data_IF_100214023258
#
_entry.id   IF_100214023258
#
_cell.length_a   1.000
_cell.length_b   1.000
_cell.length_c   1.000
_cell.angle_alpha   90.00
_cell.angle_beta   90.00
_cell.angle_gamma   90.00
#
_symmetry.space_group_name_H-M   'P 1'
#
loop_
_entity.id
_entity.type
_entity.pdbx_description
1 polymer ?
#
# COMPACT_ATOMS: atom_id res chain seq x y z
N UNK A 1 -23.17 6.29 10.63
CA UNK A 1 -22.21 5.89 10.45
C UNK A 1 -22.44 4.21 11.41
N UNK A 2 -23.30 3.19 11.50
CA UNK A 2 -22.21 2.39 12.91
C UNK A 2 -21.61 1.51 11.92
N UNK A 3 -20.12 1.26 12.50
CA UNK A 3 -19.02 0.39 12.32
C UNK A 3 -19.65 -0.81 12.41
N UNK A 4 -19.64 -1.65 11.54
CA UNK A 4 -20.53 -2.96 11.98
C UNK A 4 -18.64 -3.53 11.71
N UNK A 5 -18.50 -4.57 12.74
CA UNK A 5 -16.81 -5.13 12.43
C UNK A 5 -17.06 -6.07 11.26
N UNK A 6 -16.74 -6.58 10.01
CA UNK A 6 -16.96 -7.48 9.45
C UNK A 6 -15.87 -8.60 9.76
N UNK A 7 -16.92 -9.74 9.51
CA UNK A 7 -16.13 -11.02 9.88
C UNK A 7 -15.10 -11.28 8.77
N UNK A 8 -13.47 -10.96 8.73
CA UNK A 8 -12.94 -11.46 7.78
C UNK A 8 -12.97 -13.33 8.01
N UNK A 9 -12.76 -14.23 6.69
CA UNK A 9 -12.21 -15.43 6.93
C UNK A 9 -11.32 -16.09 7.27
N UNK A 10 -11.75 -16.97 8.04
CA UNK A 10 -10.57 -17.51 9.04
C UNK A 10 -9.82 -18.46 7.98
N UNK A 11 -8.53 -17.52 6.94
CA UNK A 11 -7.87 -18.51 6.48
C UNK A 11 -7.44 -19.85 6.88
N UNK A 12 -7.32 -20.81 6.04
CA UNK A 12 -6.39 -22.09 6.61
C UNK A 12 -4.89 -21.22 6.49
N UNK A 13 -3.86 -21.60 7.03
CA UNK A 13 -2.69 -21.55 7.42
C UNK A 13 -1.98 -22.27 5.37
N UNK A 14 -2.21 -22.94 4.68
CA UNK A 14 -2.05 -23.14 3.35
C UNK A 14 -2.00 -21.74 2.55
N UNK A 15 -3.22 -21.32 2.82
CA UNK A 15 -3.91 -19.56 1.88
C UNK A 15 -2.71 -18.74 2.06
N UNK A 16 -2.09 -18.34 3.56
CA UNK A 16 -1.64 -17.65 4.16
C UNK A 16 -0.15 -17.92 3.36
N UNK A 17 0.37 -19.52 3.23
CA UNK A 17 1.61 -19.83 3.08
C UNK A 17 1.64 -19.29 1.61
N UNK A 18 1.04 -19.34 0.68
CA UNK A 18 0.82 -19.16 -0.38
C UNK A 18 0.52 -16.94 -0.86
N UNK A 19 -0.50 -16.85 -0.01
CA UNK A 19 -0.62 -15.01 0.19
C UNK A 19 0.79 -14.48 -0.13
N UNK A 20 1.59 -14.39 1.06
CA UNK A 20 2.24 -13.98 1.09
C UNK A 20 3.64 -13.91 0.34
N UNK A 21 4.32 -15.14 -0.42
CA UNK A 21 5.19 -14.86 -1.21
C UNK A 21 4.41 -14.08 -2.34
N UNK A 22 3.33 -14.42 -2.39
CA UNK A 22 2.84 -13.69 -3.81
C UNK A 22 2.64 -12.47 -3.76
N UNK A 23 2.28 -12.00 -2.43
CA UNK A 23 2.29 -10.42 -1.98
C UNK A 23 3.74 -9.45 -1.76
N UNK A 24 4.72 -10.37 -1.63
CA UNK A 24 6.02 -10.11 -1.72
C UNK A 24 6.47 -10.19 -2.81
N UNK A 25 6.37 -11.35 -3.79
CA UNK A 25 6.74 -11.34 -5.22
C UNK A 25 6.12 -9.64 -6.26
N UNK A 26 4.74 -9.95 -6.10
CA UNK A 26 4.28 -8.47 -6.83
C UNK A 26 4.74 -7.56 -5.89
N UNK A 27 4.71 -6.87 -5.13
CA UNK A 27 5.79 -5.73 -4.44
C UNK A 27 7.37 -5.71 -5.17
N UNK A 28 7.62 -6.61 -5.31
CA UNK A 28 9.29 -6.79 -5.21
C UNK A 28 9.62 -6.26 -6.75
N UNK A 29 8.79 -7.22 -7.54
CA UNK A 29 8.55 -6.91 -8.78
C UNK A 29 8.05 -5.65 -9.47
N UNK A 30 7.75 -4.54 -8.82
CA UNK A 30 6.82 -3.05 -8.51
C UNK A 30 7.89 -2.42 -8.28
N UNK A 31 8.89 -2.80 -7.61
CA UNK A 31 10.27 -1.67 -6.98
C UNK A 31 10.88 -2.57 -8.01
N UNK A 32 11.10 -3.29 -8.57
CA UNK A 32 12.53 -3.53 -9.94
C UNK A 32 11.94 -2.80 -11.19
N UNK A 33 10.17 -2.74 -10.93
CA UNK A 33 10.04 -1.70 -12.23
C UNK A 33 10.09 -0.46 -12.13
N UNK A 34 9.86 0.63 -11.06
CA UNK A 34 10.32 1.66 -10.55
C UNK A 34 11.28 2.23 -10.98
N UNK A 35 12.37 1.44 -10.64
CA UNK A 35 13.63 1.40 -10.70
C UNK A 35 14.37 1.32 -11.65
N UNK A 36 13.93 0.24 -13.27
CA UNK A 36 14.59 0.18 -14.21
C UNK A 36 13.83 1.53 -15.09
N UNK A 37 12.27 1.61 -15.08
CA UNK A 37 12.21 2.64 -15.79
C UNK A 37 11.93 4.08 -15.41
N UNK A 38 12.27 4.67 -14.14
CA UNK A 38 12.47 5.78 -13.17
C UNK A 38 10.91 6.18 -13.20
N UNK A 39 10.33 5.70 -13.43
CA UNK A 39 8.88 6.05 -13.26
C UNK A 39 8.40 6.64 -11.51
N UNK A 40 8.08 7.54 -11.49
CA UNK A 40 7.62 8.41 -10.15
C UNK A 40 6.63 7.29 -9.82
N UNK A 41 6.03 6.08 -9.72
CA UNK A 41 5.02 5.91 -9.57
C UNK A 41 5.30 4.28 -8.47
N UNK A 42 4.67 4.13 -6.90
CA UNK A 42 4.85 3.05 -6.11
C UNK A 42 4.36 2.34 -6.15
N UNK A 43 4.82 1.61 -7.37
CA UNK A 43 3.59 0.29 -7.64
C UNK A 43 4.36 -0.84 -6.75
N UNK A 44 4.89 -0.63 -5.62
CA UNK A 44 5.91 -2.02 -5.39
C UNK A 44 4.56 -1.69 -3.12
N UNK A 45 3.73 -1.21 -3.60
CA UNK A 45 2.66 -1.25 -2.77
C UNK A 45 1.41 -2.37 -2.93
N UNK A 46 1.58 -3.07 -4.19
CA UNK A 46 0.24 -3.61 -4.26
C UNK A 46 0.15 -5.44 -3.51
N UNK A 47 0.90 -5.45 -3.64
CA UNK A 47 1.07 -6.73 -2.73
C UNK A 47 0.40 -7.23 -1.45
N UNK A 48 1.37 -5.80 -0.99
CA UNK A 48 0.71 -5.71 0.98
C UNK A 48 -0.55 -5.33 1.18
N UNK A 49 -0.82 -4.01 0.07
CA UNK A 49 -2.68 -4.26 -0.02
C UNK A 49 -3.24 -5.30 -0.18
N UNK A 50 -2.95 -6.14 -1.37
CA UNK A 50 -3.60 -7.19 -1.38
C UNK A 50 -4.16 -8.17 -0.60
N UNK A 51 -2.99 -9.10 -0.02
CA UNK A 51 -2.47 -9.20 1.53
C UNK A 51 -2.85 -8.69 2.54
N UNK A 52 -3.19 -7.19 2.25
CA UNK A 52 -4.00 -6.64 3.41
C UNK A 52 -5.46 -6.72 3.74
N UNK A 53 -5.92 -6.64 2.79
CA UNK A 53 -7.37 -7.26 2.37
C UNK A 53 -7.66 -8.46 2.68
N UNK A 54 -7.11 -9.24 1.95
CA UNK A 54 -7.43 -10.81 2.72
C UNK A 54 -7.50 -11.43 3.80
N UNK A 55 -6.08 -11.02 4.52
CA UNK A 55 -5.87 -11.68 5.40
C UNK A 55 -5.50 -10.82 6.87
N UNK A 56 -5.75 -9.39 6.25
CA UNK A 56 -5.82 -8.13 7.21
C UNK A 56 -4.29 -7.62 7.43
N UNK A 57 -4.65 -6.51 8.47
CA UNK A 57 -3.92 -5.56 8.93
C UNK A 57 -1.71 -6.27 9.23
N UNK A 58 -1.92 -7.16 9.82
CA UNK A 58 -0.77 -7.41 10.52
C UNK A 58 0.01 -8.44 9.71
N UNK A 59 -0.78 -9.19 8.70
CA UNK A 59 -0.57 -9.73 7.55
C UNK A 59 0.29 -9.03 6.43
N UNK A 60 -0.18 -7.84 6.29
CA UNK A 60 0.27 -6.54 5.28
C UNK A 60 1.56 -6.34 5.88
N UNK A 61 1.93 -5.94 7.28
CA UNK A 61 2.62 -5.49 7.60
C UNK A 61 3.82 -6.04 7.72
N UNK A 62 3.54 -7.91 7.86
CA UNK A 62 4.97 -8.69 7.42
C UNK A 62 4.76 -8.73 6.35
N UNK A 63 4.17 -8.61 5.15
CA UNK A 63 4.56 -8.46 3.98
C UNK A 63 5.76 -7.55 3.45
N UNK A 64 5.14 -6.70 3.75
CA UNK A 64 6.35 -5.54 3.76
C UNK A 64 7.47 -5.17 4.10
N UNK A 65 7.59 -5.79 5.67
CA UNK A 65 8.96 -6.16 5.91
C UNK A 65 9.55 -7.17 5.12
N UNK A 66 8.63 -8.41 4.72
CA UNK A 66 9.55 -9.57 4.02
C UNK A 66 9.96 -8.43 2.12
N UNK A 67 9.26 -8.38 1.95
CA UNK A 67 9.49 -6.89 0.65
C UNK A 67 10.64 -6.38 0.84
N UNK A 68 10.95 -5.44 1.80
CA UNK A 68 11.99 -4.47 2.43
C UNK A 68 12.96 -5.29 2.45
N UNK A 69 12.76 -6.62 3.31
CA UNK A 69 14.44 -7.30 3.20
C UNK A 69 15.13 -8.03 1.69
N UNK A 70 13.64 -7.68 0.49
CA UNK A 70 14.23 -8.65 -0.71
C UNK A 70 15.00 -7.56 -1.02
N UNK A 71 14.31 -6.29 -1.10
CA UNK A 71 14.81 -5.22 -2.00
C UNK A 71 16.22 -5.13 -0.91
N UNK A 72 16.18 -5.10 0.49
CA UNK A 72 17.46 -4.28 0.51
C UNK A 72 18.65 -5.23 0.19
N UNK A 73 18.13 -6.89 -0.11
CA UNK A 73 19.25 -7.37 -0.22
C UNK A 73 19.81 -7.96 -1.61
N UNK A 74 19.11 -6.90 -2.92
CA UNK A 74 18.82 -6.75 -4.05
C UNK A 74 19.35 -5.48 -4.10
N UNK A 75 19.04 -4.56 -4.04
CA UNK A 75 19.23 -3.01 -4.31
C UNK A 75 20.47 -2.07 -2.80
N UNK A 76 20.18 -3.09 -1.88
CA UNK A 76 20.99 -2.37 -1.12
C UNK A 76 20.48 -2.13 0.69
N UNK A 77 21.49 -2.14 1.65
CA UNK A 77 20.55 -2.40 2.58
C UNK A 77 20.15 -1.34 3.70
N UNK A 78 20.32 -0.51 2.52
CA UNK A 78 19.62 0.93 2.89
C UNK A 78 18.08 1.14 2.82
N UNK A 79 17.37 0.27 1.64
CA UNK A 79 16.36 0.21 1.80
C UNK A 79 14.78 -0.76 2.61
N UNK A 80 16.09 -1.03 3.48
CA UNK A 80 15.18 -1.94 4.93
C UNK A 80 14.03 -0.81 5.32
N UNK A 81 14.58 0.26 5.38
CA UNK A 81 13.73 1.00 6.21
C UNK A 81 12.50 1.48 5.16
N UNK A 82 12.31 0.99 3.90
CA UNK A 82 11.26 1.59 3.18
C UNK A 82 9.74 0.34 3.36
N UNK A 83 10.19 -0.22 4.53
CA UNK A 83 8.92 -0.98 5.16
C UNK A 83 7.85 0.11 5.81
N UNK A 84 8.57 1.13 6.80
CA UNK A 84 7.44 1.90 7.24
C UNK A 84 6.03 2.47 6.81
N UNK A 85 6.45 2.83 5.85
CA UNK A 85 5.63 3.42 5.01
C UNK A 85 4.64 3.00 4.44
N UNK A 86 5.20 1.82 3.93
CA UNK A 86 4.31 0.60 3.28
C UNK A 86 3.24 -0.39 4.69
N UNK A 87 3.82 -0.42 5.88
CA UNK A 87 3.37 -0.61 7.23
C UNK A 87 2.72 -0.09 7.51
N UNK A 88 1.92 1.55 7.65
CA UNK A 88 1.64 2.48 7.98
C UNK A 88 0.17 2.48 7.42
N UNK A 89 -0.01 2.15 5.87
CA UNK A 89 -0.26 1.43 4.77
C UNK A 89 -1.23 0.60 5.23
N UNK A 90 -0.86 -0.45 5.33
CA UNK A 90 -1.06 -1.97 5.92
C UNK A 90 -2.19 -2.10 7.23
N UNK A 91 -1.52 -0.86 8.00
CA UNK A 91 -2.60 -0.67 9.32
C UNK A 91 -3.95 -0.20 9.01
N UNK A 92 -3.74 1.10 8.51
CA UNK A 92 -4.80 2.07 8.25
C UNK A 92 -5.67 1.33 7.55
N UNK A 93 -5.35 0.85 5.92
CA UNK A 93 -6.36 0.42 5.47
C UNK A 93 -7.02 -1.19 5.85
N UNK A 94 -6.06 -2.03 6.47
CA UNK A 94 -6.79 -2.98 7.30
C UNK A 94 -7.35 -2.63 8.10
N UNK A 95 -7.61 -1.86 8.94
CA UNK A 95 -8.25 -1.77 9.98
C UNK A 95 -9.91 -0.88 9.37
N UNK A 96 -9.46 0.10 8.48
CA UNK A 96 -10.67 0.10 7.42
C UNK A 96 -11.28 -0.43 6.73
N UNK A 97 -11.06 -1.93 6.66
CA UNK A 97 -11.44 -3.02 5.55
C UNK A 97 -11.95 -3.78 6.65
N UNK A 98 -11.80 -3.79 7.97
CA UNK A 98 -11.93 -4.53 9.27
C UNK A 98 -13.67 -3.76 9.29
N UNK A 99 -13.19 -2.38 9.35
CA UNK A 99 -14.72 -1.92 9.83
C UNK A 99 -15.37 -1.97 9.10
N UNK A 100 -15.57 -2.43 7.65
CA UNK A 100 -16.43 -2.14 6.70
C UNK A 100 -16.33 -0.93 5.97
N UNK A 101 -15.28 -0.17 6.00
CA UNK A 101 -15.08 1.36 5.81
C UNK A 101 -14.85 0.94 3.95
N UNK A 102 -14.30 0.11 4.03
CA UNK A 102 -13.99 -0.25 2.48
C UNK A 102 -15.22 -0.80 1.54
N UNK A 103 -16.30 -1.16 1.57
CA UNK A 103 -17.16 -1.89 1.03
C UNK A 103 -18.01 -1.23 0.63
N UNK A 104 -17.59 0.07 0.68
CA UNK A 104 -18.49 1.01 -0.31
C UNK A 104 -17.48 2.24 -1.10
N UNK A 105 -17.70 2.45 -2.28
CA UNK A 105 -17.01 2.95 -3.02
C UNK A 105 -16.66 4.47 -2.21
N UNK A 106 -17.05 5.31 -1.64
CA UNK A 106 -16.69 6.38 -1.39
C UNK A 106 -16.02 6.04 0.12
N UNK A 107 -16.19 4.92 1.10
CA UNK A 107 -15.21 4.80 2.13
C UNK A 107 -13.94 4.17 1.18
N UNK A 108 -13.93 3.31 0.50
CA UNK A 108 -12.43 2.74 -0.20
C UNK A 108 -11.51 4.13 -0.28
N UNK A 109 -12.19 4.91 -1.48
CA UNK A 109 -11.46 6.53 -2.02
C UNK A 109 -11.40 7.22 -0.90
N UNK A 110 -11.96 7.11 0.35
CA UNK A 110 -11.67 8.34 1.55
C UNK A 110 -10.48 7.49 2.49
N UNK A 111 -10.53 5.97 2.39
CA UNK A 111 -9.47 5.57 3.25
C UNK A 111 -8.06 5.78 2.05
N UNK A 112 -8.42 5.56 0.87
CA UNK A 112 -6.92 6.02 0.09
C UNK A 112 -6.69 7.45 0.25
N UNK A 113 -7.17 8.13 0.63
CA UNK A 113 -6.58 10.08 0.75
C UNK A 113 -6.38 9.72 2.21
N UNK A 114 -6.84 9.35 3.24
CA UNK A 114 -6.60 9.34 4.46
C UNK A 114 -5.20 8.73 4.72
N UNK A 115 -4.77 7.50 3.79
CA UNK A 115 -3.38 7.29 4.09
C UNK A 115 -2.31 7.89 3.71
N UNK A 116 -2.76 8.52 2.91
CA UNK A 116 -1.54 9.52 2.24
C UNK A 116 -0.73 10.30 3.20
N UNK A 117 -1.50 11.37 3.69
CA UNK A 117 -0.46 12.12 4.72
C UNK A 117 0.37 11.32 6.05
N UNK A 118 0.04 10.35 6.76
CA UNK A 118 1.01 9.69 7.03
C UNK A 118 1.98 8.20 6.59
N UNK A 119 1.52 8.20 5.62
CA UNK A 119 2.67 7.37 4.66
C UNK A 119 3.50 8.60 3.93
N UNK A 120 3.15 9.60 3.52
CA UNK A 120 3.98 10.19 2.93
C UNK A 120 4.50 10.70 4.16
N UNK A 121 4.49 11.21 5.19
CA UNK A 121 5.27 11.84 6.24
C UNK A 121 6.61 11.01 6.62
N UNK A 122 6.44 9.74 6.95
CA UNK A 122 6.87 8.74 7.19
C UNK A 122 8.21 8.70 5.93
N UNK A 123 7.41 8.30 4.52
CA UNK A 123 8.70 8.27 3.08
C UNK A 123 9.57 10.03 3.90
N UNK A 124 8.74 10.91 3.58
CA UNK A 124 9.85 12.39 3.80
C UNK A 124 10.76 12.48 4.92
N UNK A 125 10.33 11.86 5.87
CA UNK A 125 11.85 11.16 7.22
C UNK A 125 12.61 10.54 6.49
N UNK A 126 12.17 9.32 6.01
CA UNK A 126 13.09 8.16 5.30
C UNK A 126 14.16 8.91 4.16
N UNK A 127 13.44 9.58 3.51
CA UNK A 127 14.60 10.60 2.29
C UNK A 127 15.22 11.13 2.68
N UNK A 128 14.71 11.97 3.70
CA UNK A 128 15.47 13.70 4.20
C UNK A 128 17.03 12.49 5.12
N UNK A 129 16.90 11.96 5.83
CA UNK A 129 17.46 11.63 6.79
C UNK A 129 18.29 10.57 6.10
N UNK A 130 17.57 9.53 5.70
CA UNK A 130 18.25 8.19 5.14
C UNK A 130 19.16 8.50 3.95
N UNK A 131 18.13 9.43 2.77
CA UNK A 131 19.05 9.40 1.30
C UNK A 131 19.27 10.74 1.21
N UNK A 132 19.51 11.70 2.14
CA UNK A 132 19.94 13.20 2.12
C UNK A 132 19.05 13.88 0.84
N UNK A 133 18.06 13.51 0.55
CA UNK A 133 16.88 13.68 -0.22
C UNK A 133 17.09 13.35 -1.81
N UNK A 134 18.09 12.53 -2.12
CA UNK A 134 18.20 11.35 -3.49
C UNK A 134 18.43 10.38 -3.38
N UNK A 135 17.25 9.59 -3.92
CA UNK A 135 17.31 8.25 -3.33
C UNK A 135 17.74 7.45 -5.07
N UNK A 136 18.06 7.85 -5.44
CA UNK A 136 18.89 7.21 -6.76
C UNK A 136 17.67 6.84 -7.94
N UNK A 137 16.08 6.91 -7.83
CA UNK A 137 14.96 6.68 -8.21
C UNK A 137 14.21 7.94 -9.39
N UNK A 138 13.07 7.67 -9.93
CA UNK A 138 12.19 9.13 -10.72
C UNK A 138 11.91 9.57 -9.48
N UNK A 139 11.68 9.50 -8.49
CA UNK A 139 10.84 10.73 -7.62
C UNK A 139 12.22 11.86 -7.85
N UNK A 140 13.63 11.52 -7.80
CA UNK A 140 14.42 12.52 -7.28
C UNK A 140 14.08 13.84 -8.49
N UNK A 141 13.87 13.45 -9.65
CA UNK A 141 13.57 14.60 -10.37
C UNK A 141 12.53 15.57 -9.76
N UNK A 142 11.54 15.24 -9.15
CA UNK A 142 10.30 16.06 -8.40
C UNK A 142 10.58 16.47 -7.30
N UNK A 143 12.32 15.84 -6.32
CA UNK A 143 12.64 16.28 -5.68
C UNK A 143 13.42 17.35 -5.69
N UNK A 144 13.77 17.17 -6.68
CA UNK A 144 14.68 18.68 -7.59
C UNK A 144 14.32 19.60 -7.60
N UNK A 145 12.75 19.37 -8.67
CA UNK A 145 12.01 20.45 -9.01
C UNK A 145 11.32 21.47 -7.52
N UNK A 146 10.31 20.25 -6.74
CA UNK A 146 10.40 21.20 -5.42
C UNK A 146 11.34 21.57 -4.53
N UNK A 147 12.70 20.92 -4.57
CA UNK A 147 13.86 21.78 -3.81
C UNK A 147 14.32 23.25 -3.90
N UNK A 148 13.94 23.94 -5.42
CA UNK A 148 14.11 25.24 -6.01
C UNK A 148 13.14 25.89 -5.22
N UNK A 149 12.01 25.49 -4.95
CA UNK A 149 10.94 25.89 -4.79
C UNK A 149 10.89 26.19 -3.13
N UNK A 150 11.04 25.13 -2.44
CA UNK A 150 11.12 25.20 -0.76
C UNK A 150 12.16 25.37 -0.13
N UNK A 151 13.33 25.06 -0.75
CA UNK A 151 14.84 25.38 0.04
C UNK A 151 15.12 24.38 1.13
N UNK A 152 14.00 23.80 1.45
CA UNK A 152 14.16 22.46 2.32
C UNK A 152 13.68 21.19 1.40
N UNK A 153 14.45 20.36 2.27
CA UNK A 153 14.47 18.75 1.60
C UNK A 153 13.52 18.13 1.71
N UNK A 154 13.02 18.09 3.40
CA UNK A 154 11.99 17.81 3.85
C UNK A 154 10.78 17.99 3.26
N UNK A 155 10.48 19.72 3.14
CA UNK A 155 9.30 19.86 2.41
C UNK A 155 9.30 19.29 0.80
N UNK A 156 10.51 19.43 0.11
CA UNK A 156 10.49 18.89 -1.16
C UNK A 156 9.98 17.46 -1.15
N UNK A 157 10.36 16.88 -0.55
CA UNK A 157 10.09 15.02 -0.36
C UNK A 157 8.74 15.25 0.14
N UNK A 158 8.23 15.81 1.14
CA UNK A 158 6.95 15.77 1.20
C UNK A 158 5.66 15.67 0.42
N UNK A 159 6.30 17.11 -0.67
CA UNK A 159 5.45 17.66 -1.39
C UNK A 159 5.49 16.19 -2.65
N UNK A 160 6.70 16.01 -2.48
CA UNK A 160 6.81 14.71 -3.84
C UNK A 160 6.02 14.05 -3.73
N UNK A 161 6.20 12.85 -2.69
CA UNK A 161 5.58 12.26 -2.25
C UNK A 161 4.20 12.45 -1.72
N UNK A 162 3.52 13.20 -1.81
CA UNK A 162 2.27 13.76 -1.54
C UNK A 162 1.39 13.78 -3.13
N UNK A 163 2.23 14.20 -4.14
CA UNK A 163 1.89 14.45 -5.40
C UNK A 163 1.46 13.26 -6.48
N UNK A 164 2.78 12.47 -6.03
CA UNK A 164 2.85 11.20 -6.80
C UNK A 164 2.34 10.15 -6.45
N UNK A 165 2.29 10.50 -4.83
CA UNK A 165 1.41 9.16 -4.17
C UNK A 165 -0.32 9.35 -4.17
N UNK A 166 -0.95 10.63 -4.69
CA UNK A 166 -2.16 10.49 -5.16
C UNK A 166 -2.41 10.00 -6.39
N UNK A 167 -1.45 9.78 -7.51
CA UNK A 167 -1.60 9.09 -8.45
C UNK A 167 -1.27 7.49 -8.40
N UNK A 168 -0.44 7.11 -7.57
CA UNK A 168 0.01 5.96 -7.30
C UNK A 168 -0.97 5.32 -6.86
N UNK A 169 -1.97 5.71 -5.99
CA UNK A 169 -2.65 5.22 -5.03
C UNK A 169 -3.81 4.88 -6.02
N UNK A 170 -3.97 6.12 -6.74
CA UNK A 170 -5.58 5.65 -8.06
C UNK A 170 -5.17 4.67 -8.80
N UNK A 171 -4.27 4.77 -9.62
CA UNK A 171 -3.62 3.61 -10.01
C UNK A 171 -3.83 2.39 -9.48
N UNK A 172 -3.13 2.12 -8.36
CA UNK A 172 -2.94 1.23 -7.61
C UNK A 172 -4.50 0.50 -7.07
N UNK A 173 -4.67 1.39 -7.21
CA UNK A 173 -6.63 1.27 -6.13
C UNK A 173 -7.61 0.58 -7.74
N UNK A 174 -7.17 1.09 -8.69
CA UNK A 174 -8.03 0.20 -10.13
C UNK A 174 -7.47 -0.61 -10.35
N UNK A 175 -5.92 -0.98 -10.23
CA UNK A 175 -5.31 -2.44 -10.58
C UNK A 175 -6.08 -3.15 -9.22
N UNK A 176 -5.99 -2.93 -8.21
CA UNK A 176 -6.61 -3.96 -6.77
C UNK A 176 -8.25 -4.46 -7.16
N UNK A 177 -8.87 -3.10 -7.76
CA UNK A 177 -10.43 -3.18 -7.49
C UNK A 177 -10.30 -4.62 -9.13
N UNK A 178 -9.74 -4.60 -10.18
CA UNK A 178 -9.61 -5.78 -11.41
C UNK A 178 -9.14 -6.51 -10.76
N UNK A 179 -8.35 -7.13 -10.09
CA UNK A 179 -7.49 -7.87 -9.28
C UNK A 179 -9.14 -8.83 -8.49
N UNK A 180 -9.43 -8.27 -7.98
CA UNK A 180 -10.50 -8.62 -6.75
C UNK A 180 -11.99 -8.48 -7.65
N UNK A 181 -12.01 -7.97 -7.79
CA UNK A 181 -13.03 -8.91 -9.71
C UNK A 181 -13.41 -10.06 -9.88
N UNK A 182 -11.94 -10.67 -10.20
CA UNK A 182 -11.17 -11.99 -10.78
C UNK A 182 -11.14 -13.00 -9.82
N UNK A 183 -11.16 -12.40 -8.13
CA UNK A 183 -11.44 -13.35 -7.20
C UNK A 183 -12.33 -13.98 -6.81
N UNK A 184 -12.11 -15.00 -6.16
CA UNK A 184 -13.97 -15.44 -5.62
C UNK A 184 -14.35 -14.86 -4.36
N UNK A 185 -15.58 -14.60 -4.77
CA UNK A 185 -16.49 -14.35 -3.38
C UNK A 185 -15.94 -14.27 -2.31
N UNK A 186 -15.14 -15.85 -1.24
CA UNK A 186 -14.59 -15.51 -0.51
C UNK A 186 -13.65 -14.73 0.13
N UNK A 187 -12.89 -13.96 -0.42
CA UNK A 187 -11.51 -13.23 -0.61
C UNK A 187 -12.60 -11.63 -0.73
N UNK A 188 -13.46 -11.26 -1.59
CA UNK A 188 -14.45 -9.94 -1.42
C UNK A 188 -14.67 -9.00 -0.25
N UNK A 189 -14.80 -10.28 0.81
CA UNK A 189 -15.65 -9.85 1.60
C UNK A 189 -15.40 -8.21 2.11
N UNK A 190 -14.35 -7.63 1.91
CA UNK A 190 -13.67 -6.71 2.24
C UNK A 190 -13.83 -5.34 1.52
N UNK A 191 -14.25 -5.69 -0.05
CA UNK A 191 -14.83 -4.78 -0.99
C UNK A 191 -15.36 -4.36 -1.51
N UNK A 192 -15.74 -3.18 -2.22
CA UNK A 192 -17.26 -2.75 -2.82
C UNK A 192 -17.75 -4.09 -3.96
N UNK A 193 -17.20 -4.92 -4.05
CA UNK A 193 -17.75 -6.31 -4.76
C UNK A 193 -18.27 -7.18 -3.86
N UNK A 194 -18.72 -6.78 -2.69
CA UNK A 194 -19.10 -7.83 -2.04
C UNK A 194 -20.29 -8.36 -2.91
N UNK A 195 -21.12 -9.63 -2.61
CA UNK A 195 -22.22 -9.93 -2.76
C UNK A 195 -23.35 -9.90 -2.63
N UNK A 196 -24.85 -9.39 -2.43
CA UNK A 196 -25.63 -8.61 -2.00
C UNK A 196 -26.75 -9.96 -1.37
N UNK A 197 -26.07 -11.41 -1.05
CA UNK A 197 -26.76 -12.10 -0.99
C UNK A 197 -26.10 -13.05 0.68
N UNK A 198 -25.52 -12.30 1.55
CA UNK A 198 -24.85 -12.51 3.02
C UNK A 198 -26.22 -11.75 4.14
N UNK A 199 -27.10 -10.88 3.46
CA UNK A 199 -27.38 -10.19 4.71
C UNK A 199 -29.11 -10.77 5.01
N UNK A 200 -29.29 -11.91 4.57
CA UNK A 200 -30.71 -12.56 4.80
C UNK A 200 -30.76 -13.58 5.64
N UNK A 201 -29.42 -14.05 6.07
CA UNK A 201 -29.39 -15.51 6.60
C UNK A 201 -29.26 -15.41 8.06
N UNK A 202 -29.27 -14.16 8.92
CA UNK A 202 -29.60 -13.35 10.35
C UNK A 202 -30.97 -13.23 10.46
N UNK A 203 -32.20 -13.84 10.46
CA UNK A 203 -33.06 -12.82 10.72
C UNK A 203 -33.67 -14.27 11.74
#
# INVERSE_FOLDING_TARGET
MKLHRVKTPTLKPAYIAALLPTGVAINYAGSLLRNMLGVPLFLDSGGTLLVTFIAGPWMGVVCSILQACMVALTLGPIHIVEFLPTSIIAIIVGYAARYGITQTWPGLIGTMIVIQPPACLASAVIYTYTYGGFAGNGLDIMHAVFMQASQSIFAASFISELATGFLDKTVLTIVLMLVFRALPEKFRVCTPFKGKKDDDDDE
#
